data_IF_460967083957
#
_entry.id   IF_460967083957
#
_cell.length_a   1.000
_cell.length_b   1.000
_cell.length_c   1.000
_cell.angle_alpha   90.00
_cell.angle_beta   90.00
_cell.angle_gamma   90.00
#
_symmetry.space_group_name_H-M   'P 1'
#
loop_
_entity.id
_entity.type
_entity.pdbx_description
1 polymer ?
#
# COMPACT_ATOMS: atom_id res chain seq x y z
N UNK A 1 21.77 -27.20 38.27
CA UNK A 1 20.69 -27.07 37.11
C UNK A 1 21.37 -27.40 35.04
N UNK A 2 21.06 -28.12 34.54
CA UNK A 2 21.60 -27.99 33.38
C UNK A 2 20.46 -27.52 32.68
N UNK A 3 20.36 -26.46 32.29
CA UNK A 3 18.89 -26.11 31.40
C UNK A 3 19.57 -26.66 29.99
N UNK A 4 18.58 -27.32 29.12
CA UNK A 4 18.81 -28.00 28.12
C UNK A 4 18.63 -26.67 27.16
N UNK A 5 19.82 -27.02 26.44
CA UNK A 5 19.43 -25.62 24.87
C UNK A 5 18.12 -25.72 24.35
N UNK A 6 17.58 -27.29 24.88
CA UNK A 6 15.89 -27.51 23.63
C UNK A 6 15.02 -26.23 24.47
N UNK A 7 15.15 -26.57 25.90
CA UNK A 7 14.24 -25.03 26.78
C UNK A 7 13.92 -23.52 26.07
N UNK A 8 15.38 -23.42 25.35
CA UNK A 8 15.23 -22.30 25.58
C UNK A 8 15.38 -21.94 23.78
N UNK A 9 15.30 -23.15 23.08
CA UNK A 9 14.70 -22.78 21.60
C UNK A 9 13.63 -22.74 21.49
N UNK A 10 12.57 -23.18 22.50
CA UNK A 10 11.17 -23.44 22.35
C UNK A 10 10.67 -22.13 23.09
N UNK A 11 11.54 -21.66 24.02
CA UNK A 11 11.17 -20.62 24.68
C UNK A 11 11.24 -19.13 23.68
N UNK A 12 12.05 -19.40 23.20
CA UNK A 12 12.51 -18.24 22.13
C UNK A 12 11.19 -18.31 20.20
N UNK A 13 10.67 -19.38 20.58
CA UNK A 13 9.82 -19.75 19.27
C UNK A 13 8.32 -19.03 19.79
N UNK A 14 8.21 -19.11 21.28
CA UNK A 14 7.02 -18.05 21.56
C UNK A 14 7.19 -16.63 21.20
N UNK A 15 8.38 -15.85 21.71
CA UNK A 15 8.49 -14.40 21.43
C UNK A 15 8.90 -14.30 20.43
N UNK A 16 9.13 -14.86 19.19
CA UNK A 16 9.54 -14.62 17.66
C UNK A 16 8.31 -14.50 17.30
N UNK A 17 6.84 -15.24 17.25
CA UNK A 17 5.75 -15.41 16.90
C UNK A 17 5.02 -13.91 17.66
N UNK A 18 5.33 -13.36 18.48
CA UNK A 18 4.77 -11.73 19.14
C UNK A 18 5.61 -10.71 18.76
N UNK A 19 7.04 -10.75 18.32
CA UNK A 19 7.37 -9.67 18.24
C UNK A 19 8.01 -9.86 16.79
N UNK A 20 7.52 -10.66 15.81
CA UNK A 20 7.88 -10.47 14.49
C UNK A 20 6.44 -9.59 13.57
N UNK A 21 5.74 -9.26 14.35
CA UNK A 21 4.74 -7.37 14.02
C UNK A 21 5.39 -6.59 14.02
N UNK A 22 6.43 -6.29 15.16
CA UNK A 22 6.44 -4.71 15.13
C UNK A 22 7.75 -4.44 14.77
N UNK A 23 7.74 -3.82 13.57
CA UNK A 23 8.84 -2.82 13.03
C UNK A 23 8.46 -2.20 11.78
N UNK A 24 7.42 -1.40 11.35
CA UNK A 24 8.07 -0.37 10.16
C UNK A 24 7.03 1.14 10.10
N UNK A 25 7.42 1.40 10.52
CA UNK A 25 6.68 3.31 10.81
C UNK A 25 7.67 4.26 10.94
N UNK A 26 8.38 4.46 10.04
CA UNK A 26 8.83 5.59 9.95
C UNK A 26 7.97 6.48 9.16
N UNK A 27 7.91 7.58 9.76
CA UNK A 27 7.99 8.92 8.89
C UNK A 27 7.28 10.11 9.83
N UNK A 28 8.56 10.77 10.49
CA UNK A 28 8.28 12.12 10.93
C UNK A 28 8.12 12.82 9.91
N UNK A 29 6.93 13.29 9.10
CA UNK A 29 7.05 14.50 8.47
C UNK A 29 7.47 14.67 7.18
N UNK A 30 7.74 13.63 6.52
CA UNK A 30 8.34 14.12 5.03
C UNK A 30 8.03 13.41 4.60
N UNK A 31 6.94 13.81 3.45
CA UNK A 31 5.97 13.21 1.95
C UNK A 31 6.17 11.81 1.75
N UNK A 32 5.06 10.78 0.97
CA UNK A 32 4.76 9.73 1.11
C UNK A 32 5.17 9.60 0.36
N UNK A 33 6.33 7.89 0.56
CA UNK A 33 6.96 6.89 0.04
C UNK A 33 5.87 6.39 -1.17
N UNK A 34 6.72 6.39 -2.11
CA UNK A 34 5.96 6.04 -3.43
C UNK A 34 5.59 4.92 -4.17
N UNK A 35 5.59 3.69 -2.78
CA UNK A 35 5.63 2.32 -3.09
C UNK A 35 3.88 2.01 -2.22
N UNK A 36 3.34 3.15 -1.20
CA UNK A 36 2.11 3.21 -0.71
C UNK A 36 1.26 3.95 -1.58
N UNK A 37 -0.01 2.98 -1.22
CA UNK A 37 -1.28 4.28 -1.43
C UNK A 37 -1.52 5.65 -1.15
N UNK A 38 -0.59 6.61 -0.45
CA UNK A 38 -0.84 7.98 0.17
C UNK A 38 -2.28 7.76 0.78
N UNK A 39 -2.43 6.86 1.20
CA UNK A 39 -4.51 6.49 2.13
C UNK A 39 -3.26 7.32 3.57
N UNK A 40 -4.09 8.43 4.01
CA UNK A 40 -3.47 9.29 5.17
C UNK A 40 -4.20 8.29 5.97
N UNK A 41 -4.46 6.95 5.96
CA UNK A 41 -5.14 6.05 7.49
C UNK A 41 -4.31 5.23 7.04
N UNK A 42 -3.09 5.11 7.93
CA UNK A 42 -1.96 3.97 8.14
C UNK A 42 -2.46 3.70 9.98
N UNK A 43 -3.20 3.23 10.16
CA UNK A 43 -3.02 3.08 11.79
C UNK A 43 -2.10 2.05 12.04
N UNK A 44 -1.54 2.39 13.17
CA UNK A 44 -0.34 1.59 13.47
C UNK A 44 -0.88 -0.44 14.35
N UNK A 45 -0.75 -1.12 13.39
CA UNK A 45 -1.41 -2.22 14.33
C UNK A 45 -0.72 -2.72 15.78
N UNK A 46 -1.78 -1.84 16.33
CA UNK A 46 -2.12 -2.26 17.81
C UNK A 46 -3.18 -2.89 18.22
N UNK A 47 -3.19 -3.52 19.54
CA UNK A 47 -4.37 -4.35 20.03
C UNK A 47 -5.86 -3.58 20.05
N UNK A 48 -5.35 -1.97 19.76
CA UNK A 48 -6.75 -1.35 19.70
C UNK A 48 -7.56 -1.10 18.31
N UNK A 49 -6.64 -0.94 17.27
CA UNK A 49 -6.91 -1.30 15.59
C UNK A 49 -6.73 -2.52 15.22
N UNK A 50 -6.75 -3.26 15.91
CA UNK A 50 -7.13 -4.91 15.41
C UNK A 50 -8.20 -4.76 14.80
N UNK A 51 -8.56 -5.38 13.89
CA UNK A 51 -9.82 -5.92 12.99
C UNK A 51 -10.50 -7.22 12.82
N UNK A 52 -9.52 -7.80 13.39
CA UNK A 52 -10.03 -9.53 13.52
C UNK A 52 -9.65 -10.32 14.33
N UNK A 53 -10.45 -11.32 14.65
CA UNK A 53 -10.11 -12.42 15.72
C UNK A 53 -8.60 -13.47 15.21
N UNK A 54 -7.50 -13.66 15.72
CA UNK A 54 -6.17 -14.06 15.38
C UNK A 54 -5.59 -15.38 16.54
N UNK A 55 -6.78 -15.92 17.62
CA UNK A 55 -6.72 -16.54 18.06
C UNK A 55 -7.78 -17.70 17.97
N UNK A 56 -7.93 -19.18 18.14
CA UNK A 56 -8.49 -20.03 18.25
C UNK A 56 -7.63 -21.35 19.44
N UNK A 57 -8.80 -22.30 20.07
CA UNK A 57 -8.38 -23.04 20.34
C UNK A 57 -9.43 -24.40 19.85
N UNK A 58 -8.38 -25.63 19.45
CA UNK A 58 -9.44 -26.28 18.59
C UNK A 58 -9.40 -28.05 19.59
N UNK A 59 -9.81 -28.86 19.11
CA UNK A 59 -9.92 -29.81 19.86
C UNK A 59 -10.77 -30.89 19.08
N UNK A 60 -10.41 -32.15 19.07
CA UNK A 60 -10.91 -33.30 18.18
C UNK A 60 -10.39 -34.36 18.62
N UNK A 61 -11.31 -35.52 17.94
CA UNK A 61 -11.01 -36.95 18.19
C UNK A 61 -10.65 -37.65 17.16
N UNK A 62 -9.72 -38.71 17.09
CA UNK A 62 -9.76 -39.32 15.85
C UNK A 62 -9.28 -40.60 15.92
N UNK A 63 -8.23 -41.35 15.15
CA UNK A 63 -7.87 -42.56 14.98
C UNK A 63 -6.69 -42.95 14.29
N UNK A 64 -5.51 -43.13 15.04
CA UNK A 64 -4.78 -43.22 14.40
C UNK A 64 -4.21 -44.83 13.45
N UNK A 65 -3.53 -45.03 12.69
CA UNK A 65 -3.51 -46.33 11.93
C UNK A 65 -2.17 -46.62 11.28
N UNK A 66 -1.54 -47.26 12.07
CA UNK A 66 -0.19 -47.65 11.44
C UNK A 66 -0.27 -48.55 10.16
N UNK A 67 0.41 -47.91 9.14
CA UNK A 67 0.44 -48.80 8.00
C UNK A 67 1.92 -48.63 7.54
N UNK A 68 2.93 -47.74 7.73
CA UNK A 68 4.59 -48.21 7.38
C UNK A 68 5.29 -48.69 8.53
N UNK A 69 5.11 -49.89 8.90
CA UNK A 69 5.74 -50.53 10.15
C UNK A 69 5.65 -52.07 10.17
N UNK A 70 6.44 -52.85 10.50
CA UNK A 70 6.16 -54.08 10.41
C UNK A 70 4.80 -54.76 11.28
N UNK A 71 3.94 -54.25 12.44
CA UNK A 71 2.76 -54.43 12.29
C UNK A 71 2.06 -52.98 11.90
N UNK A 72 1.31 -53.72 11.12
CA UNK A 72 0.30 -52.92 10.85
C UNK A 72 -1.35 -52.55 11.30
N UNK A 73 -1.85 -52.11 11.42
CA UNK A 73 -3.22 -51.42 11.54
C UNK A 73 -4.25 -52.09 10.47
N UNK A 74 -3.83 -52.03 9.15
CA UNK A 74 -4.87 -52.20 7.99
C UNK A 74 -3.85 -53.43 7.39
N UNK A 75 -5.23 -54.60 7.28
CA UNK A 75 -4.50 -56.07 6.23
C UNK A 75 -5.07 -55.40 5.12
N UNK A 76 -4.28 -56.23 4.33
CA UNK A 76 -4.17 -56.66 2.68
C UNK A 76 -4.52 -58.06 2.21
N UNK A 77 -5.70 -58.10 3.09
CA UNK A 77 -5.94 -59.47 3.17
C UNK A 77 -7.18 -60.35 3.95
N UNK A 78 -6.81 -61.48 4.40
CA UNK A 78 -7.80 -62.12 5.43
C UNK A 78 -7.25 -61.84 6.47
N UNK A 79 -7.90 -61.25 7.96
CA UNK A 79 -7.57 -60.55 8.93
C UNK A 79 -8.60 -59.49 9.11
N UNK A 80 -8.75 -59.16 10.47
CA UNK A 80 -9.14 -57.56 10.84
C UNK A 80 -8.61 -56.32 11.42
N UNK A 81 -9.13 -55.56 10.83
CA UNK A 81 -8.16 -54.05 10.85
C UNK A 81 -8.39 -53.76 12.42
N UNK A 82 -7.28 -53.22 13.03
CA UNK A 82 -7.29 -52.98 14.22
C UNK A 82 -7.33 -50.93 14.27
N UNK A 83 -8.24 -50.79 15.24
CA UNK A 83 -8.05 -49.45 15.34
C UNK A 83 -7.74 -48.95 16.94
N UNK A 84 -7.15 -47.57 16.85
CA UNK A 84 -6.77 -47.37 18.08
C UNK A 84 -7.86 -46.38 18.17
N UNK A 85 -7.09 -45.41 19.14
CA UNK A 85 -7.86 -43.60 19.44
C UNK A 85 -6.77 -42.64 19.37
N UNK A 86 -6.95 -41.15 18.87
CA UNK A 86 -6.28 -40.15 19.38
C UNK A 86 -7.15 -39.10 19.64
N UNK A 87 -6.64 -37.80 20.42
CA UNK A 87 -7.24 -36.83 20.67
C UNK A 87 -6.19 -35.96 20.42
N UNK A 88 -6.87 -34.32 20.27
CA UNK A 88 -5.96 -33.52 20.04
C UNK A 88 -6.38 -32.18 20.99
N UNK A 89 -5.62 -31.74 21.65
CA UNK A 89 -6.00 -29.82 21.59
C UNK A 89 -4.69 -29.05 21.06
N UNK A 90 -5.13 -27.75 20.61
CA UNK A 90 -4.48 -27.17 19.90
C UNK A 90 -4.83 -25.55 20.52
N UNK A 91 -4.14 -24.84 20.29
CA UNK A 91 -3.84 -23.31 20.51
C UNK A 91 -3.44 -22.81 19.44
N UNK A 92 -4.25 -22.27 18.08
CA UNK A 92 -3.92 -21.52 16.81
C UNK A 92 -3.50 -20.35 16.90
N UNK A 93 -2.98 -19.63 16.08
CA UNK A 93 -2.53 -18.40 15.84
C UNK A 93 -2.32 -18.21 14.83
N UNK A 94 -3.71 -17.34 14.24
CA UNK A 94 -3.23 -17.07 12.52
C UNK A 94 -2.24 -15.10 12.80
N UNK A 95 -1.03 -15.84 12.42
CA UNK A 95 -0.16 -14.83 11.89
C UNK A 95 -0.70 -13.74 10.43
N UNK A 96 -1.15 -14.25 9.50
CA UNK A 96 -2.17 -13.64 8.23
C UNK A 96 -3.61 -14.43 7.66
N UNK A 97 -4.05 -14.19 7.11
CA UNK A 97 -4.99 -14.53 6.20
C UNK A 97 -5.09 -15.80 5.93
N UNK A 98 -3.51 -16.11 5.28
CA UNK A 98 -3.63 -17.31 4.93
C UNK A 98 -2.47 -18.24 5.76
N UNK A 99 -1.92 -17.68 6.68
CA UNK A 99 -0.59 -18.10 7.32
C UNK A 99 -1.05 -18.51 9.27
N UNK A 100 -0.76 -19.73 9.44
CA UNK A 100 -0.86 -19.54 11.29
C UNK A 100 -0.03 -20.97 11.94
N UNK A 101 0.13 -20.50 13.40
CA UNK A 101 0.88 -21.71 13.85
C UNK A 101 0.21 -21.93 15.32
N UNK A 102 0.53 -23.40 15.01
CA UNK A 102 -0.80 -24.04 16.29
C UNK A 102 0.45 -24.74 17.22
N UNK A 103 0.01 -24.51 18.33
CA UNK A 103 1.14 -25.65 19.50
C UNK A 103 -0.46 -26.17 19.92
N UNK A 104 0.07 -27.74 19.08
CA UNK A 104 -1.09 -29.19 19.29
C UNK A 104 -0.60 -29.82 20.35
N UNK A 105 -1.30 -30.37 21.18
CA UNK A 105 -0.66 -31.87 22.25
C UNK A 105 -1.78 -32.61 22.12
N UNK A 106 -1.08 -33.98 21.66
CA UNK A 106 -1.89 -35.11 21.20
C UNK A 106 -2.01 -36.45 22.01
N UNK A 107 -2.78 -36.84 22.24
CA UNK A 107 -3.04 -38.07 23.37
C UNK A 107 -3.48 -39.32 22.57
N UNK A 108 -3.24 -40.60 22.66
CA UNK A 108 -3.81 -41.86 21.89
C UNK A 108 -3.13 -43.04 22.27
N UNK A 109 -3.66 -44.22 21.56
CA UNK A 109 -3.45 -45.28 21.29
C UNK A 109 -3.44 -46.07 20.07
N UNK A 110 -2.30 -46.26 19.37
CA UNK A 110 -2.14 -47.18 18.32
C UNK A 110 -2.59 -48.69 18.75
N UNK A 111 -3.05 -49.79 17.63
CA UNK A 111 -3.47 -50.88 17.34
C UNK A 111 -2.99 -51.59 16.24
N UNK A 112 -1.94 -52.57 16.10
CA UNK A 112 -1.37 -53.12 15.25
C UNK A 112 -0.72 -54.83 15.36
N UNK A 113 -0.81 -55.14 14.25
CA UNK A 113 -0.21 -56.93 14.23
C UNK A 113 -1.91 -57.68 13.88
N UNK A 114 -1.74 -59.07 14.15
CA UNK A 114 -2.62 -60.53 13.81
C UNK A 114 -3.75 -60.43 14.57
N UNK A 115 -4.06 -59.55 15.46
CA UNK A 115 -5.13 -60.07 16.67
C UNK A 115 -5.58 -58.76 17.34
N UNK A 116 -6.43 -58.36 17.99
CA UNK A 116 -6.54 -57.47 19.11
C UNK A 116 -5.86 -57.93 20.00
N UNK A 117 -4.84 -56.99 21.23
CA UNK A 117 -4.37 -56.74 22.55
C UNK A 117 -5.14 -57.13 23.39
N UNK A 118 -6.45 -57.27 23.22
CA UNK A 118 -7.28 -57.12 24.16
C UNK A 118 -7.53 -59.02 24.45
N UNK A 119 -8.20 -59.69 22.80
CA UNK A 119 -8.12 -61.07 22.75
C UNK A 119 -7.27 -62.19 22.87
N UNK A 120 -7.10 -63.07 23.32
CA UNK A 120 -6.37 -63.96 23.54
C UNK A 120 -5.42 -64.43 21.49
N UNK A 121 -4.02 -64.76 22.13
CA UNK A 121 -3.36 -64.76 20.92
C UNK A 121 -4.39 -66.51 19.93
N UNK A 122 -4.45 -66.11 18.80
CA UNK A 122 -4.96 -67.27 18.05
C UNK A 122 -4.31 -68.49 17.61
N UNK A 123 -2.41 -68.16 17.94
CA UNK A 123 -2.14 -69.13 17.54
C UNK A 123 -0.15 -68.77 18.65
N UNK A 124 0.49 -69.85 18.38
CA UNK A 124 1.89 -69.43 19.05
C UNK A 124 3.23 -68.62 18.68
N UNK A 125 2.90 -68.85 17.31
CA UNK A 125 3.65 -67.41 16.18
C UNK A 125 2.54 -66.19 15.80
N UNK A 126 1.26 -65.76 16.31
CA UNK A 126 0.70 -64.64 16.49
C UNK A 126 0.99 -63.79 17.17
N UNK A 127 1.18 -62.36 16.73
CA UNK A 127 1.94 -61.03 17.53
C UNK A 127 0.98 -59.61 17.00
N UNK A 128 0.68 -59.42 18.22
CA UNK A 128 -0.04 -58.23 18.27
C UNK A 128 0.50 -56.56 19.08
N UNK A 129 0.44 -55.52 18.46
CA UNK A 129 0.64 -54.58 19.13
C UNK A 129 0.06 -53.08 19.60
N UNK A 130 0.13 -52.85 20.62
CA UNK A 130 -0.49 -51.61 21.19
C UNK A 130 0.35 -50.52 21.73
N UNK A 131 0.89 -49.09 21.10
CA UNK A 131 1.25 -48.34 21.45
C UNK A 131 0.85 -46.83 22.45
N UNK A 132 0.91 -46.73 23.16
CA UNK A 132 0.74 -45.84 24.18
C UNK A 132 0.95 -44.52 23.86
N UNK A 133 0.84 -43.28 23.28
CA UNK A 133 1.76 -42.36 23.29
C UNK A 133 0.67 -40.87 23.53
N UNK A 134 1.74 -39.75 24.02
CA UNK A 134 1.43 -38.25 24.57
C UNK A 134 2.57 -37.40 24.01
N UNK A 135 1.99 -36.58 22.89
CA UNK A 135 3.00 -35.66 22.18
C UNK A 135 2.54 -34.23 22.15
N UNK A 136 3.76 -33.07 21.59
CA UNK A 136 3.68 -31.78 21.68
C UNK A 136 4.37 -31.49 20.58
N UNK A 137 3.90 -30.65 20.22
CA UNK A 137 4.37 -30.18 18.25
C UNK A 137 3.80 -29.18 18.46
N UNK A 138 4.70 -28.25 17.67
CA UNK A 138 4.36 -26.99 16.81
C UNK A 138 4.44 -27.40 15.18
N UNK A 139 3.14 -26.28 14.76
CA UNK A 139 2.96 -26.46 13.21
C UNK A 139 2.28 -25.60 12.61
N UNK A 140 3.18 -25.52 11.38
CA UNK A 140 2.38 -24.32 10.79
C UNK A 140 0.80 -24.61 10.00
N UNK A 141 0.00 -23.55 9.80
CA UNK A 141 -1.06 -23.90 9.53
C UNK A 141 -1.61 -22.97 7.75
N UNK A 142 -1.29 -22.97 6.63
CA UNK A 142 -1.49 -23.02 5.89
C UNK A 142 -3.05 -23.10 4.81
N UNK A 143 -3.67 -21.88 4.67
CA UNK A 143 -5.30 -21.79 4.02
C UNK A 143 -5.17 -21.49 2.63
N UNK A 144 -4.81 -22.67 1.95
CA UNK A 144 -4.90 -22.86 0.85
C UNK A 144 -6.22 -22.70 -0.18
N UNK A 145 -7.25 -22.47 1.04
CA UNK A 145 -8.33 -21.68 0.24
C UNK A 145 -8.14 -20.37 -0.12
N UNK A 146 -7.69 -19.40 0.83
CA UNK A 146 -7.62 -18.06 0.86
C UNK A 146 -6.29 -17.80 -0.34
N UNK A 147 -5.12 -18.63 -0.04
CA UNK A 147 -3.88 -18.73 -0.98
C UNK A 147 -4.46 -18.87 -2.50
N UNK A 148 -5.06 -19.21 -2.68
CA UNK A 148 -5.58 -19.97 -4.09
C UNK A 148 -6.76 -19.49 -4.64
N UNK A 149 -7.40 -18.69 -3.85
CA UNK A 149 -8.60 -17.80 -4.26
C UNK A 149 -8.77 -17.15 -5.61
N UNK A 150 -9.69 -16.99 -6.15
CA UNK A 150 -9.82 -16.58 -7.71
C UNK A 150 -10.22 -15.16 -7.44
N UNK A 151 -9.68 -14.57 -8.39
CA UNK A 151 -9.87 -12.84 -7.91
C UNK A 151 -11.89 -12.63 -8.17
N UNK A 152 -12.06 -13.09 -9.13
CA UNK A 152 -13.52 -13.32 -9.63
C UNK A 152 -14.94 -13.98 -8.65
N UNK A 153 -14.33 -14.50 -7.90
CA UNK A 153 -15.12 -15.25 -6.83
C UNK A 153 -15.50 -14.55 -5.87
N UNK A 154 -16.96 -13.96 -5.56
CA UNK A 154 -17.36 -12.72 -4.39
C UNK A 154 -17.99 -13.86 -3.34
N UNK A 155 -17.72 -15.08 -3.42
CA UNK A 155 -19.21 -15.41 -2.69
C UNK A 155 -18.44 -15.91 -1.31
N UNK A 156 -18.83 -15.68 -0.30
CA UNK A 156 -18.53 -16.04 1.54
C UNK A 156 -18.52 -17.45 1.37
N UNK A 157 -17.00 -18.19 0.90
CA UNK A 157 -17.10 -19.55 1.24
C UNK A 157 -16.95 -20.25 2.80
N UNK A 158 -17.75 -21.23 2.82
CA UNK A 158 -18.07 -21.68 4.11
C UNK A 158 -17.01 -22.58 4.66
N UNK A 159 -16.09 -23.09 3.63
CA UNK A 159 -15.32 -24.53 3.38
C UNK A 159 -13.69 -23.94 2.91
N UNK A 160 -12.74 -23.61 3.87
CA UNK A 160 -11.79 -24.18 3.51
C UNK A 160 -10.39 -24.87 3.53
N UNK A 161 -9.45 -25.18 2.84
CA UNK A 161 -8.59 -26.20 2.49
C UNK A 161 -7.31 -25.76 3.49
N UNK A 162 -6.95 -26.16 4.26
CA UNK A 162 -5.79 -26.36 5.34
C UNK A 162 -4.44 -27.02 4.75
N UNK A 163 -3.67 -27.04 4.74
CA UNK A 163 -2.07 -27.51 5.32
C UNK A 163 -1.23 -27.63 6.40
N UNK A 164 -1.06 -29.00 7.19
CA UNK A 164 -0.70 -28.78 8.16
C UNK A 164 0.85 -29.11 7.94
N UNK A 165 1.91 -28.73 8.61
CA UNK A 165 3.29 -29.33 8.84
C UNK A 165 3.93 -29.23 10.29
N UNK A 166 4.73 -30.05 10.90
CA UNK A 166 5.67 -29.39 11.30
C UNK A 166 6.46 -30.83 12.20
N UNK A 167 6.62 -30.18 13.61
CA UNK A 167 7.78 -30.88 14.17
C UNK A 167 7.40 -31.14 15.79
N UNK A 168 7.49 -31.83 16.60
CA UNK A 168 7.07 -32.17 18.35
C UNK A 168 8.11 -33.40 18.75
N UNK A 169 7.54 -33.73 19.48
CA UNK A 169 8.32 -34.34 20.93
C UNK A 169 7.36 -35.56 20.95
N UNK A 170 7.43 -36.94 20.81
CA UNK A 170 6.72 -38.00 21.51
C UNK A 170 7.01 -39.10 22.49
N UNK A 171 6.47 -38.98 23.45
CA UNK A 171 6.57 -39.72 24.09
C UNK A 171 5.92 -41.02 24.23
N UNK A 172 5.87 -42.17 24.32
CA UNK A 172 4.90 -43.45 24.36
C UNK A 172 5.79 -44.97 24.91
N UNK A 173 4.83 -45.61 25.06
CA UNK A 173 5.16 -47.01 25.70
C UNK A 173 4.66 -47.84 24.95
N UNK A 174 5.41 -48.72 24.15
CA UNK A 174 4.82 -49.48 23.00
C UNK A 174 5.12 -51.53 24.03
N UNK A 175 3.99 -51.91 23.54
CA UNK A 175 3.55 -53.00 24.19
C UNK A 175 3.39 -54.69 23.01
N UNK A 176 3.74 -55.83 22.81
CA UNK A 176 4.14 -56.44 22.39
C UNK A 176 2.78 -57.52 23.10
N UNK A 177 1.74 -58.14 22.19
CA UNK A 177 0.90 -59.24 23.05
C UNK A 177 1.43 -60.66 22.07
N UNK A 178 2.24 -61.58 23.00
CA UNK A 178 1.73 -63.02 21.89
C UNK A 178 1.28 -64.14 22.80
N UNK A 179 1.26 -65.59 23.18
CA UNK A 179 0.56 -66.15 23.15
C UNK A 179 0.96 -66.77 24.58
N UNK A 180 2.13 -65.97 25.28
CA UNK A 180 2.57 -65.67 26.48
C UNK A 180 2.55 -64.99 27.64
N UNK A 181 1.73 -63.42 26.53
CA UNK A 181 1.29 -62.83 27.33
C UNK A 181 1.70 -61.40 26.71
N UNK A 182 1.15 -60.45 27.89
CA UNK A 182 1.62 -58.82 27.22
C UNK A 182 2.58 -58.58 27.85
N UNK A 183 3.63 -57.53 27.30
CA UNK A 183 5.20 -57.20 27.60
C UNK A 183 5.55 -55.84 27.65
N UNK A 184 6.22 -54.87 27.98
CA UNK A 184 6.43 -53.64 27.78
C UNK A 184 7.74 -54.13 26.70
N UNK A 185 7.74 -53.60 25.36
CA UNK A 185 8.69 -53.78 24.54
C UNK A 185 10.04 -52.10 24.60
N UNK A 186 9.31 -51.46 24.85
CA UNK A 186 10.17 -49.65 24.48
C UNK A 186 9.27 -48.82 25.46
N UNK A 187 9.82 -48.12 25.53
CA UNK A 187 9.43 -46.44 26.65
C UNK A 187 10.22 -45.58 26.11
N UNK A 188 9.91 -44.62 25.40
CA UNK A 188 10.28 -43.63 24.94
C UNK A 188 10.00 -41.81 25.72
N UNK A 189 10.92 -41.80 26.66
CA UNK A 189 10.34 -40.41 27.58
C UNK A 189 10.60 -38.94 26.56
N UNK A 190 9.65 -38.46 26.83
CA UNK A 190 9.50 -36.88 25.89
C UNK A 190 10.49 -36.21 26.55
N UNK A 191 11.26 -35.19 24.87
CA UNK A 191 11.79 -34.18 25.09
C UNK A 191 13.63 -34.79 25.05
N UNK A 192 13.40 -35.92 24.68
CA UNK A 192 14.82 -37.04 24.28
C UNK A 192 14.95 -37.04 22.79
N UNK A 193 16.21 -36.73 22.56
CA UNK A 193 16.52 -37.04 21.20
C UNK A 193 15.70 -38.13 20.16
N UNK A 194 15.56 -39.27 20.62
CA UNK A 194 14.91 -40.38 20.37
C UNK A 194 13.51 -39.65 20.20
N UNK A 195 12.66 -38.57 20.77
CA UNK A 195 11.19 -38.52 20.56
C UNK A 195 10.89 -37.44 19.79
N UNK A 196 11.89 -36.72 19.28
CA UNK A 196 11.59 -36.36 18.09
C UNK A 196 10.90 -37.07 16.90
N UNK A 197 10.11 -36.60 16.23
CA UNK A 197 8.55 -36.78 15.54
C UNK A 197 8.44 -35.63 14.19
N UNK A 198 8.02 -35.90 13.05
CA UNK A 198 7.41 -35.06 12.30
C UNK A 198 6.19 -35.40 11.79
N UNK A 199 5.29 -34.43 11.32
CA UNK A 199 3.97 -34.51 10.52
C UNK A 199 3.96 -33.45 9.57
N UNK A 200 2.92 -34.37 8.58
CA UNK A 200 2.38 -33.29 7.87
C UNK A 200 0.94 -33.86 6.96
N UNK A 201 0.05 -33.08 6.59
CA UNK A 201 -1.38 -33.31 6.66
C UNK A 201 -1.90 -32.25 5.71
N UNK A 202 -3.31 -32.92 5.82
CA UNK A 202 -3.77 -31.60 5.16
C UNK A 202 -5.43 -31.91 6.28
N UNK A 203 -5.94 -30.40 6.05
CA UNK A 203 -7.82 -30.30 6.89
C UNK A 203 -8.28 -29.60 5.78
N UNK A 204 -9.77 -29.63 6.30
CA UNK A 204 -10.89 -29.53 6.05
C UNK A 204 -12.03 -28.34 7.19
N UNK A 205 -11.68 -27.39 7.37
CA UNK A 205 -12.48 -26.84 7.99
C UNK A 205 -13.62 -25.95 7.24
N UNK A 206 -14.56 -26.42 8.05
CA UNK A 206 -16.21 -25.74 8.10
C UNK A 206 -16.46 -25.02 8.46
N UNK A 207 -16.89 -23.75 8.30
CA UNK A 207 -17.64 -22.45 9.01
C UNK A 207 -18.99 -22.79 9.31
N UNK A 208 -19.46 -23.09 10.75
CA UNK A 208 -20.45 -23.06 11.23
C UNK A 208 -20.94 -22.01 11.74
N UNK A 209 -20.33 -21.17 12.65
CA UNK A 209 -20.89 -19.79 12.47
C UNK A 209 -19.74 -18.89 13.06
N UNK A 210 -19.79 -18.02 13.44
CA UNK A 210 -18.71 -16.57 13.81
C UNK A 210 -17.55 -17.14 14.43
N UNK A 211 -17.59 -18.43 15.57
CA UNK A 211 -17.41 -18.47 16.68
C UNK A 211 -16.50 -19.70 16.64
N UNK A 212 -17.60 -20.95 15.62
CA UNK A 212 -17.19 -22.50 15.80
C UNK A 212 -17.22 -22.57 14.44
N UNK A 213 -16.16 -23.69 14.16
CA UNK A 213 -15.55 -24.03 13.07
C UNK A 213 -15.50 -25.71 12.81
N UNK A 214 -15.87 -26.74 12.09
CA UNK A 214 -15.94 -27.84 12.45
C UNK A 214 -14.52 -28.30 11.53
N UNK A 215 -13.61 -29.18 11.94
CA UNK A 215 -12.22 -29.70 11.31
C UNK A 215 -12.25 -30.88 10.80
N UNK A 216 -11.89 -31.49 10.36
CA UNK A 216 -11.65 -32.95 9.72
C UNK A 216 -9.87 -32.49 9.01
N UNK A 217 -8.91 -33.57 9.80
CA UNK A 217 -7.89 -33.70 9.75
C UNK A 217 -7.32 -34.70 9.03
N UNK A 218 -6.62 -34.98 8.43
CA UNK A 218 -5.60 -35.92 8.09
C UNK A 218 -3.85 -35.87 8.23
N UNK A 219 -3.38 -36.09 9.02
CA UNK A 219 -2.21 -36.18 9.74
C UNK A 219 -1.36 -37.79 9.01
N UNK A 220 -0.24 -37.16 8.58
CA UNK A 220 1.11 -38.60 8.64
C UNK A 220 1.85 -38.34 9.28
N UNK A 221 2.77 -39.15 10.67
CA UNK A 221 3.23 -38.76 11.50
C UNK A 221 4.32 -39.66 11.38
N UNK A 222 5.95 -39.00 10.93
CA UNK A 222 6.64 -39.82 10.77
C UNK A 222 7.77 -39.56 12.45
N UNK A 223 7.98 -40.98 12.81
CA UNK A 223 8.02 -41.35 14.28
C UNK A 223 9.42 -41.30 14.49
N UNK A 224 10.11 -41.44 13.55
CA UNK A 224 11.40 -41.38 13.38
C UNK A 224 12.36 -42.53 13.95
N UNK A 225 11.25 -43.99 14.59
CA UNK A 225 11.75 -44.67 15.69
C UNK A 225 11.06 -45.90 14.93
N UNK A 226 11.37 -47.11 14.57
CA UNK A 226 11.67 -48.92 14.25
C UNK A 226 10.74 -49.42 15.17
N UNK A 227 10.62 -48.61 16.92
CA UNK A 227 10.23 -49.23 17.77
C UNK A 227 9.03 -49.01 17.75
N UNK A 228 8.43 -47.86 17.26
CA UNK A 228 6.98 -47.93 17.59
C UNK A 228 5.75 -48.04 17.69
N UNK A 229 5.76 -49.53 16.77
CA UNK A 229 4.87 -50.41 16.94
C UNK A 229 4.76 -51.35 17.16
N UNK A 230 5.75 -51.69 18.16
CA UNK A 230 6.04 -52.20 19.62
C UNK A 230 6.59 -54.20 19.53
N UNK A 231 6.97 -53.89 17.92
CA UNK A 231 7.97 -55.36 17.53
C UNK A 231 9.43 -54.73 18.08
N UNK A 232 10.27 -56.08 18.16
CA UNK A 232 11.57 -55.90 18.37
C UNK A 232 11.99 -56.26 19.53
N UNK A 233 12.76 -57.96 19.90
CA UNK A 233 13.66 -58.36 20.01
C UNK A 233 14.85 -58.15 18.71
N UNK A 234 16.11 -58.03 19.71
CA UNK A 234 17.18 -58.14 18.71
C UNK A 234 17.76 -58.88 17.73
N UNK A 235 16.80 -60.02 18.30
CA UNK A 235 16.84 -61.25 17.48
C UNK A 235 15.40 -61.63 16.84
N UNK A 236 14.53 -60.75 16.76
CA UNK A 236 13.42 -61.27 16.51
C UNK A 236 13.18 -62.03 15.13
N UNK A 237 11.94 -62.72 15.03
CA UNK A 237 11.89 -63.78 13.56
C UNK A 237 10.87 -62.79 13.13
N UNK A 238 9.98 -61.48 13.51
CA UNK A 238 9.34 -60.93 13.32
C UNK A 238 9.60 -59.41 13.10
N UNK A 239 10.74 -59.17 13.25
CA UNK A 239 11.25 -57.77 13.56
C UNK A 239 12.82 -57.80 13.12
N UNK A 240 13.49 -57.56 12.53
CA UNK A 240 14.66 -57.29 12.15
C UNK A 240 15.00 -55.75 12.23
N UNK A 241 15.48 -55.04 13.39
CA UNK A 241 16.25 -53.71 13.44
C UNK A 241 17.07 -53.04 12.42
N UNK A 242 16.48 -52.56 11.88
CA UNK A 242 17.09 -51.87 10.71
C UNK A 242 17.10 -50.00 11.07
N UNK A 243 17.95 -49.54 11.20
CA UNK A 243 18.29 -47.93 11.56
C UNK A 243 17.71 -46.98 10.50
N UNK A 244 16.98 -47.93 9.57
CA UNK A 244 16.63 -46.81 8.63
C UNK A 244 15.20 -46.90 8.39
N UNK A 245 14.53 -47.91 8.91
CA UNK A 245 13.05 -47.98 8.98
C UNK A 245 12.01 -47.21 10.37
N UNK A 246 11.46 -46.43 9.58
CA UNK A 246 10.38 -45.40 11.21
C UNK A 246 8.68 -45.76 10.67
N UNK A 247 7.79 -46.42 12.13
CA UNK A 247 6.96 -47.12 12.21
C UNK A 247 5.88 -45.65 11.61
N UNK A 248 5.95 -45.53 10.75
CA UNK A 248 4.76 -44.34 10.43
C UNK A 248 3.22 -44.44 10.72
N UNK A 249 2.31 -43.51 11.22
CA UNK A 249 1.00 -43.90 11.05
C UNK A 249 0.42 -42.61 10.21
N UNK A 250 -0.74 -43.29 10.03
CA UNK A 250 -1.78 -41.98 9.56
C UNK A 250 -3.08 -41.30 10.29
N UNK A 251 -3.54 -40.38 11.16
CA UNK A 251 -3.93 -39.45 12.18
C UNK A 251 -5.40 -39.33 11.65
N UNK A 252 -6.42 -39.98 11.19
CA UNK A 252 -7.21 -39.14 10.71
C UNK A 252 -8.48 -38.70 12.33
N UNK A 253 -8.68 -37.60 12.23
CA UNK A 253 -9.68 -36.42 13.02
C UNK A 253 -10.44 -35.91 12.87
N UNK A 254 -11.66 -35.73 13.62
CA UNK A 254 -12.65 -34.78 13.70
C UNK A 254 -12.94 -34.23 14.96
N UNK A 255 -12.63 -32.63 14.77
CA UNK A 255 -12.47 -31.79 15.84
C UNK A 255 -13.43 -30.60 15.45
N UNK A 256 -13.48 -29.74 16.25
CA UNK A 256 -14.15 -27.81 16.73
C UNK A 256 -13.04 -27.30 17.35
N UNK A 257 -13.04 -25.75 16.27
CA UNK A 257 -12.67 -24.74 16.36
C UNK A 257 -13.01 -23.72 17.27
N UNK A 258 -12.89 -23.16 18.32
CA UNK A 258 -13.57 -22.17 18.88
C UNK A 258 -12.89 -21.20 18.51
N UNK A 259 -13.13 -19.67 17.67
CA UNK A 259 -12.31 -18.49 17.57
C UNK A 259 -12.26 -17.57 19.02
N UNK A 260 -11.83 -17.31 19.43
CA UNK A 260 -11.57 -16.30 20.39
C UNK A 260 -11.16 -14.93 19.71
N UNK A 261 -12.03 -14.02 20.37
CA UNK A 261 -11.93 -12.47 20.51
C UNK A 261 -13.34 -12.02 20.72
N UNK A 262 -13.75 -10.65 20.15
CA UNK A 262 -14.52 -9.42 20.44
C UNK A 262 -14.89 -9.19 18.56
N UNK A 263 -14.28 -9.13 17.46
CA UNK A 263 -13.97 -9.54 16.12
C UNK A 263 -15.60 -10.23 15.66
N UNK A 264 -15.92 -9.29 14.44
CA UNK A 264 -16.81 -10.17 13.69
C UNK A 264 -16.46 -11.55 13.22
N UNK A 265 -15.08 -10.96 12.30
CA UNK A 265 -14.60 -12.04 11.87
C UNK A 265 -13.20 -12.48 12.27
N UNK A 266 -12.64 -13.71 11.98
CA UNK A 266 -11.56 -14.23 11.93
C UNK A 266 -10.48 -13.88 10.52
N UNK A 267 -9.40 -14.09 10.90
CA UNK A 267 -8.39 -13.34 10.14
C UNK A 267 -8.05 -14.32 9.48
N UNK A 268 -7.90 -15.55 9.63
CA UNK A 268 -8.17 -17.00 8.34
C UNK A 268 -9.78 -17.00 7.44
N UNK A 269 -10.32 -16.80 7.90
CA UNK A 269 -11.58 -16.52 7.19
C UNK A 269 -12.21 -14.78 6.68
N UNK A 270 -11.30 -14.61 6.29
CA UNK A 270 -11.19 -12.77 5.74
C UNK A 270 -10.60 -12.85 4.77
N UNK A 271 -10.99 -12.30 3.37
CA UNK A 271 -10.33 -12.10 2.47
C UNK A 271 -9.63 -10.68 2.20
N UNK A 272 -8.87 -10.70 1.89
CA UNK A 272 -8.35 -9.39 1.83
C UNK A 272 -8.20 -8.10 1.06
N UNK A 273 -8.95 -9.20 -0.21
CA UNK A 273 -9.27 -8.34 -1.45
C UNK A 273 -11.10 -7.89 -1.43
N UNK A 274 -11.49 -8.48 -0.60
CA UNK A 274 -12.94 -7.82 -0.28
C UNK A 274 -13.21 -6.51 0.11
N UNK A 275 -12.19 -6.03 1.05
CA UNK A 275 -12.03 -4.37 1.14
C UNK A 275 -11.82 -3.24 0.37
N UNK A 276 -10.86 -4.13 -0.71
CA UNK A 276 -10.12 -3.25 -1.92
C UNK A 276 -11.70 -3.33 -2.94
N UNK A 277 -12.24 -4.05 -3.32
CA UNK A 277 -14.17 -4.10 -3.94
C UNK A 277 -14.91 -3.83 -3.55
N UNK A 278 -15.03 -3.40 -2.42
CA UNK A 278 -15.61 -2.79 -1.74
C UNK A 278 -15.62 -0.99 -2.24
N UNK A 279 -14.41 -1.05 -1.86
CA UNK A 279 -14.09 0.66 -1.81
C UNK A 279 -14.58 0.97 -3.48
N UNK A 280 -13.72 -0.32 -4.42
CA UNK A 280 -14.02 -0.05 -5.98
C UNK A 280 -15.43 0.23 -6.12
N UNK A 281 -16.11 -0.70 -5.55
CA UNK A 281 -17.80 -0.31 -5.83
C UNK A 281 -18.50 0.68 -5.33
N UNK A 282 -17.80 1.68 -3.98
CA UNK A 282 -18.06 2.30 -3.62
C UNK A 282 -17.65 3.24 -4.42
N UNK A 283 -16.48 3.36 -4.81
CA UNK A 283 -16.36 4.69 -5.78
C UNK A 283 -16.81 4.44 -7.38
N UNK A 284 -17.17 3.27 -7.77
CA UNK A 284 -17.88 3.02 -8.94
C UNK A 284 -19.51 3.21 -8.95
N UNK A 285 -20.16 3.58 -7.92
CA UNK A 285 -21.31 3.89 -7.75
C UNK A 285 -21.58 5.14 -6.68
N UNK A 286 -20.10 5.66 -6.68
CA UNK A 286 -20.32 6.85 -6.17
C UNK A 286 -20.85 8.17 -7.03
N UNK A 287 -21.71 8.06 -7.53
CA UNK A 287 -22.04 9.47 -8.61
C UNK A 287 -21.73 10.77 -7.95
N UNK A 288 -20.52 11.09 -8.73
CA UNK A 288 -19.61 12.94 -8.47
C UNK A 288 -20.93 13.38 -9.26
N UNK A 289 -22.21 13.75 -8.43
CA UNK A 289 -22.64 15.27 -9.08
C UNK A 289 -21.58 16.60 -8.88
N UNK A 290 -21.45 16.41 -9.85
CA UNK A 290 -20.83 17.61 -10.46
C UNK A 290 -21.69 18.68 -10.35
N UNK A 291 -21.91 19.13 -9.13
CA UNK A 291 -22.61 20.36 -9.02
C UNK A 291 -22.20 21.58 -10.28
N UNK A 292 -22.88 21.49 -11.39
CA UNK A 292 -22.23 22.39 -12.51
C UNK A 292 -22.97 23.74 -11.93
N UNK A 293 -22.36 24.69 -12.08
CA UNK A 293 -22.84 26.39 -11.75
C UNK A 293 -23.12 26.26 -10.20
N UNK A 294 -22.24 26.05 -9.20
CA UNK A 294 -22.81 25.88 -7.88
C UNK A 294 -23.25 27.62 -7.67
N UNK A 295 -22.00 28.49 -8.00
CA UNK A 295 -22.37 29.52 -7.87
C UNK A 295 -23.49 30.29 -8.62
N UNK A 296 -23.69 29.88 -9.68
CA UNK A 296 -24.74 30.33 -10.82
C UNK A 296 -24.39 31.14 -12.07
N UNK A 297 -24.67 31.88 -12.92
CA UNK A 297 -24.29 32.74 -13.98
C UNK A 297 -24.57 34.56 -13.19
N UNK A 298 -23.89 35.07 -12.67
CA UNK A 298 -24.80 36.52 -12.47
C UNK A 298 -24.88 37.79 -13.57
N UNK A 299 -24.43 37.49 -14.47
CA UNK A 299 -24.10 38.87 -15.42
C UNK A 299 -25.12 37.85 -16.91
N UNK A 300 -25.14 36.63 -16.89
CA UNK A 300 -26.19 35.65 -18.16
C UNK A 300 -25.51 35.96 -19.09
N UNK A 301 -23.90 35.72 -19.09
CA UNK A 301 -23.49 35.42 -20.68
C UNK A 301 -23.20 33.95 -21.13
N UNK A 302 -23.92 33.14 -20.35
CA UNK A 302 -23.58 31.56 -20.66
C UNK A 302 -22.65 30.75 -19.93
N UNK A 303 -21.68 31.50 -19.63
CA UNK A 303 -20.73 31.09 -18.55
C UNK A 303 -20.57 30.89 -16.96
N UNK A 304 -20.59 30.15 -16.41
CA UNK A 304 -21.17 30.17 -14.98
C UNK A 304 -19.84 30.85 -14.56
N UNK A 305 -19.77 31.34 -12.79
CA UNK A 305 -19.52 32.23 -11.99
C UNK A 305 -18.32 31.08 -11.68
N UNK A 306 -18.66 29.75 -11.49
CA UNK A 306 -17.26 28.99 -10.91
C UNK A 306 -16.03 29.25 -12.46
N UNK A 307 -16.10 29.14 -13.23
CA UNK A 307 -15.37 29.52 -14.47
C UNK A 307 -15.32 30.09 -15.23
N UNK A 308 -16.20 31.52 -14.93
CA UNK A 308 -16.02 32.99 -15.64
C UNK A 308 -15.22 33.85 -14.91
N UNK A 309 -14.42 34.15 -16.04
CA UNK A 309 -12.99 35.19 -15.29
C UNK A 309 -13.36 36.89 -15.45
N UNK A 310 -14.49 37.06 -16.14
CA UNK A 310 -15.08 38.26 -16.10
C UNK A 310 -16.99 38.20 -15.93
N UNK A 311 -16.89 38.29 -14.35
CA UNK A 311 -18.14 38.41 -13.66
C UNK A 311 -18.91 39.69 -13.79
N UNK A 312 -18.83 40.19 -14.76
CA UNK A 312 -19.91 41.37 -15.36
C UNK A 312 -19.93 41.93 -16.74
N UNK A 313 -19.65 40.92 -17.74
CA UNK A 313 -19.81 40.93 -18.94
C UNK A 313 -21.40 41.83 -19.17
N UNK A 314 -21.40 42.61 -20.35
CA UNK A 314 -22.34 43.38 -20.36
C UNK A 314 -23.34 42.68 -20.83
N UNK A 315 -24.69 42.59 -20.69
CA UNK A 315 -26.15 42.06 -21.46
C UNK A 315 -25.66 42.05 -22.56
N UNK A 316 -25.91 40.89 -23.24
CA UNK A 316 -25.61 40.86 -24.77
C UNK A 316 -24.35 40.88 -25.80
N UNK A 317 -23.58 41.54 -24.89
CA UNK A 317 -21.94 41.14 -25.00
C UNK A 317 -21.80 39.33 -25.60
N UNK A 318 -21.16 39.05 -26.64
CA UNK A 318 -20.49 37.77 -26.83
C UNK A 318 -19.42 37.46 -26.28
N UNK A 319 -18.98 36.48 -25.58
CA UNK A 319 -18.36 36.09 -25.04
C UNK A 319 -17.22 35.11 -25.34
N UNK A 320 -16.12 34.46 -24.62
CA UNK A 320 -15.25 33.55 -25.51
C UNK A 320 -15.79 32.07 -24.06
N UNK A 321 -14.85 30.80 -24.20
CA UNK A 321 -15.34 29.72 -23.45
C UNK A 321 -14.75 30.13 -21.61
N UNK A 322 -14.20 31.17 -21.47
CA UNK A 322 -14.17 31.51 -20.15
C UNK A 322 -15.07 33.07 -19.49
N UNK A 323 -15.74 33.16 -20.33
CA UNK A 323 -16.95 34.38 -19.82
C UNK A 323 -16.19 35.52 -20.62
N UNK A 324 -15.33 35.97 -20.71
CA UNK A 324 -14.77 37.46 -21.56
C UNK A 324 -15.37 37.38 -22.49
N UNK A 325 -15.44 38.65 -22.72
CA UNK A 325 -16.36 39.45 -23.95
C UNK A 325 -15.37 39.68 -24.38
N UNK A 326 -15.80 39.68 -26.02
CA UNK A 326 -14.85 39.79 -27.16
C UNK A 326 -14.59 41.21 -27.27
N UNK A 327 -13.57 41.29 -27.93
CA UNK A 327 -12.43 42.61 -28.61
C UNK A 327 -11.64 41.95 -29.84
N UNK A 328 -12.16 42.07 -31.38
CA UNK A 328 -11.49 41.36 -31.96
C UNK A 328 -10.75 41.78 -32.51
N UNK A 329 -10.53 43.31 -32.34
CA UNK A 329 -9.18 44.06 -33.27
C UNK A 329 -8.45 44.69 -31.96
N UNK A 330 -8.34 44.24 -30.41
CA UNK A 330 -7.72 44.30 -29.35
C UNK A 330 -7.64 45.63 -29.46
N UNK A 331 -8.56 46.72 -29.57
CA UNK A 331 -8.25 48.31 -28.89
C UNK A 331 -8.87 48.29 -27.72
N UNK A 332 -9.62 47.87 -27.03
CA UNK A 332 -9.58 47.61 -25.87
C UNK A 332 -11.44 48.67 -25.72
N UNK A 333 -11.88 48.46 -26.73
CA UNK A 333 -13.32 48.55 -26.83
C UNK A 333 -14.47 46.93 -27.35
N UNK A 334 -14.99 46.63 -26.61
CA UNK A 334 -15.58 45.29 -26.90
C UNK A 334 -16.31 45.52 -28.25
N UNK A 335 -16.29 44.34 -28.89
CA UNK A 335 -17.03 44.29 -29.99
C UNK A 335 -18.68 44.60 -29.84
N UNK A 336 -19.64 44.44 -28.61
CA UNK A 336 -20.21 45.17 -28.55
C UNK A 336 -20.35 47.05 -28.80
N UNK A 337 -19.76 47.58 -28.51
CA UNK A 337 -19.83 48.82 -28.25
C UNK A 337 -18.82 49.21 -29.34
N UNK A 338 -18.28 48.79 -30.08
CA UNK A 338 -17.07 48.47 -31.50
C UNK A 338 -18.28 49.02 -32.63
N UNK A 339 -18.04 50.36 -33.07
CA UNK A 339 -18.30 50.39 -34.48
C UNK A 339 -17.84 49.89 -35.64
N UNK A 340 -16.38 49.63 -35.27
CA UNK A 340 -15.32 48.70 -36.20
C UNK A 340 -14.62 47.89 -35.81
N UNK A 341 -15.53 46.93 -35.42
CA UNK A 341 -15.19 45.54 -34.46
C UNK A 341 -13.74 44.81 -34.97
N UNK A 342 -13.12 45.16 -36.61
CA UNK A 342 -12.16 44.90 -37.22
C UNK A 342 -11.12 45.29 -37.30
N UNK A 343 -10.76 46.87 -36.95
CA UNK A 343 -10.01 48.02 -37.07
C UNK A 343 -10.40 48.67 -36.02
N UNK A 344 -8.93 48.64 -35.37
CA UNK A 344 -8.21 49.28 -34.24
C UNK A 344 -8.71 50.77 -34.36
N UNK A 345 -9.62 51.61 -33.00
CA UNK A 345 -9.67 52.70 -32.91
C UNK A 345 -9.66 53.36 -30.99
N UNK A 346 -9.07 54.57 -31.16
CA UNK A 346 -9.62 54.99 -29.81
C UNK A 346 -11.22 54.76 -29.65
N UNK A 347 -11.39 54.65 -27.99
CA UNK A 347 -12.27 54.38 -27.19
C UNK A 347 -13.73 56.12 -27.35
N UNK A 348 -12.58 56.64 -27.29
CA UNK A 348 -13.63 58.31 -27.84
C UNK A 348 -13.99 58.31 -29.08
N UNK A 349 -13.72 57.35 -30.00
CA UNK A 349 -14.43 57.15 -31.41
C UNK A 349 -15.16 56.09 -31.72
N UNK A 350 -15.78 55.22 -30.52
CA UNK A 350 -16.31 53.46 -30.48
C UNK A 350 -15.40 52.59 -31.03
N UNK A 351 -14.08 52.62 -30.80
CA UNK A 351 -13.63 51.75 -31.76
C UNK A 351 -13.07 52.06 -33.41
N UNK A 352 -13.34 52.65 -33.61
CA UNK A 352 -13.02 53.35 -35.21
C UNK A 352 -11.65 54.21 -35.18
N UNK A 353 -11.09 53.70 -36.22
CA UNK A 353 -10.02 54.89 -36.34
C UNK A 353 -10.11 56.25 -36.73
N UNK A 354 -9.65 57.53 -36.42
CA UNK A 354 -9.50 59.05 -36.58
C UNK A 354 -8.77 59.22 -37.36
N UNK A 355 -9.79 60.06 -38.45
CA UNK A 355 -9.09 60.53 -39.87
C UNK A 355 -7.97 61.78 -39.50
N UNK A 356 -7.21 61.60 -39.17
CA UNK A 356 -5.64 62.58 -38.85
C UNK A 356 -5.32 62.77 -40.00
N UNK A 357 -5.62 63.84 -41.65
CA UNK A 357 -4.64 64.76 -41.78
C UNK A 357 -3.53 65.45 -41.00
N UNK A 358 -2.48 65.27 -40.35
CA UNK A 358 -1.65 65.84 -40.06
C UNK A 358 -0.07 65.10 -39.18
N UNK A 359 1.30 65.38 -39.17
CA UNK A 359 2.00 64.83 -38.99
C UNK A 359 2.15 64.80 -37.55
N UNK A 360 2.33 63.28 -36.95
CA UNK A 360 2.35 63.42 -35.56
C UNK A 360 3.57 64.04 -34.94
N UNK A 361 3.44 64.74 -34.01
CA UNK A 361 4.53 65.36 -33.09
C UNK A 361 4.53 63.81 -32.31
N UNK A 362 6.04 62.96 -31.85
CA UNK A 362 6.03 62.27 -31.20
C UNK A 362 5.80 62.97 -29.82
N UNK A 363 5.13 62.56 -28.82
CA UNK A 363 5.18 62.27 -27.00
C UNK A 363 4.98 61.13 -26.82
N UNK A 364 5.82 60.27 -26.71
CA UNK A 364 5.74 59.40 -25.05
C UNK A 364 5.20 58.26 -25.15
N UNK A 365 4.61 57.55 -25.87
CA UNK A 365 4.98 56.01 -25.66
C UNK A 365 5.45 55.16 -24.39
N UNK A 366 5.15 55.77 -23.29
CA UNK A 366 6.19 55.12 -22.24
C UNK A 366 5.60 53.65 -22.34
N UNK A 367 6.74 53.07 -22.87
CA UNK A 367 6.74 51.70 -22.90
C UNK A 367 7.29 50.88 -21.50
N UNK A 368 6.44 50.48 -20.57
CA UNK A 368 6.52 50.45 -19.15
C UNK A 368 5.93 49.29 -19.24
N UNK A 369 6.57 48.18 -18.58
CA UNK A 369 5.85 47.02 -17.56
C UNK A 369 6.24 45.77 -17.61
N UNK A 370 7.94 45.74 -17.86
CA UNK A 370 8.23 44.56 -18.36
C UNK A 370 8.58 43.68 -16.56
N UNK A 371 7.82 43.42 -16.09
CA UNK A 371 7.75 42.93 -14.34
C UNK A 371 8.30 41.29 -14.67
N UNK A 372 9.02 41.67 -13.05
CA UNK A 372 10.10 40.11 -12.89
C UNK A 372 9.35 39.25 -11.70
N UNK A 373 10.06 38.23 -11.21
CA UNK A 373 9.23 37.37 -10.39
C UNK A 373 10.62 37.69 -9.22
N UNK A 374 10.25 37.65 -8.06
CA UNK A 374 11.12 37.13 -6.82
C UNK A 374 12.23 37.05 -7.07
N UNK A 375 13.60 37.86 -6.46
CA UNK A 375 14.51 37.50 -7.07
C UNK A 375 15.16 36.90 -8.61
N UNK A 376 14.63 37.30 -9.91
CA UNK A 376 14.96 36.36 -10.83
C UNK A 376 15.17 38.08 -12.03
N UNK A 377 15.47 37.37 -12.89
CA UNK A 377 16.07 38.21 -14.37
C UNK A 377 15.27 37.30 -15.35
N UNK A 378 14.51 36.15 -15.22
CA UNK A 378 14.30 35.69 -16.36
C UNK A 378 13.04 36.39 -16.85
N UNK A 379 12.89 36.21 -18.10
CA UNK A 379 11.86 37.36 -18.76
C UNK A 379 10.57 36.22 -19.21
N UNK A 380 9.33 36.99 -18.36
CA UNK A 380 8.53 35.79 -18.34
C UNK A 380 7.57 35.83 -19.62
N UNK A 381 6.85 34.59 -20.35
CA UNK A 381 6.28 34.68 -21.85
C UNK A 381 5.08 35.91 -21.55
N UNK A 382 4.86 36.54 -20.38
CA UNK A 382 3.39 37.51 -20.71
C UNK A 382 3.82 38.92 -21.00
N UNK A 383 5.46 39.02 -20.63
CA UNK A 383 6.39 40.37 -21.30
C UNK A 383 6.80 40.25 -22.87
N UNK A 384 6.57 39.09 -23.64
CA UNK A 384 6.97 39.02 -25.07
C UNK A 384 5.73 39.87 -25.64
N UNK A 385 4.79 39.93 -26.08
CA UNK A 385 4.29 41.05 -26.50
C UNK A 385 4.30 42.01 -26.35
N UNK A 386 4.88 42.91 -25.04
CA UNK A 386 5.41 44.16 -24.71
C UNK A 386 6.88 44.12 -25.44
N UNK A 387 7.60 43.31 -25.05
CA UNK A 387 8.81 43.20 -26.08
C UNK A 387 9.11 43.33 -27.61
N UNK A 388 7.93 42.62 -27.85
CA UNK A 388 7.68 42.84 -29.58
C UNK A 388 7.48 44.20 -30.17
N UNK A 389 6.16 44.16 -29.32
CA UNK A 389 5.85 45.87 -29.54
C UNK A 389 7.37 47.10 -29.21
N UNK A 390 7.41 46.75 -28.18
CA UNK A 390 8.94 47.49 -28.28
C UNK A 390 10.30 47.38 -29.36
N UNK A 391 10.54 46.03 -29.85
CA UNK A 391 10.95 46.21 -31.02
C UNK A 391 10.94 46.87 -32.21
N UNK A 392 9.24 46.59 -32.05
CA UNK A 392 8.94 47.55 -33.46
C UNK A 392 9.38 48.88 -33.35
N UNK A 393 8.90 49.36 -32.21
CA UNK A 393 9.01 50.96 -32.10
C UNK A 393 10.21 51.52 -32.01
N UNK A 394 10.89 50.49 -31.40
CA UNK A 394 12.71 51.16 -31.48
C UNK A 394 13.28 51.45 -32.69
N UNK A 395 12.65 50.01 -33.69
CA UNK A 395 13.09 50.00 -35.24
C UNK A 395 12.35 51.65 -36.04
N UNK A 396 11.68 51.99 -36.15
CA UNK A 396 10.72 52.50 -36.75
C UNK A 396 11.42 53.99 -35.88
N UNK A 397 11.61 54.14 -34.88
CA UNK A 397 12.03 55.34 -34.26
C UNK A 397 13.33 55.71 -34.66
N UNK A 398 14.00 56.99 -35.14
CA UNK A 398 15.53 57.35 -35.03
C UNK A 398 15.74 57.31 -33.85
N UNK A 399 15.51 57.52 -32.38
CA UNK A 399 15.99 57.73 -31.16
C UNK A 399 16.79 56.56 -30.87
N UNK A 400 17.59 56.55 -29.84
CA UNK A 400 18.29 55.83 -28.67
C UNK A 400 17.57 55.77 -27.52
N UNK A 401 17.54 54.60 -26.75
CA UNK A 401 16.91 54.28 -25.56
C UNK A 401 17.65 53.85 -24.71
N UNK A 402 17.76 54.11 -23.61
CA UNK A 402 17.94 53.53 -21.84
C UNK A 402 16.99 52.27 -21.96
N UNK A 403 17.23 51.28 -21.53
CA UNK A 403 16.54 49.93 -20.85
C UNK A 403 17.03 49.90 -19.33
N UNK A 404 16.18 50.30 -18.53
CA UNK A 404 16.25 50.84 -17.33
C UNK A 404 16.03 49.18 -16.13
N UNK A 405 16.54 48.51 -15.98
CA UNK A 405 15.89 47.55 -14.34
C UNK A 405 15.88 48.53 -12.89
N UNK A 406 14.79 47.93 -12.44
CA UNK A 406 14.81 48.07 -11.17
C UNK A 406 14.20 47.32 -10.31
N UNK A 407 14.59 47.00 -9.08
CA UNK A 407 14.21 45.88 -8.19
C UNK A 407 12.88 46.71 -6.92
N UNK A 408 12.82 45.78 -5.92
CA UNK A 408 11.76 46.11 -4.87
C UNK A 408 13.22 46.02 -4.01
N UNK A 409 12.74 46.71 -2.53
CA UNK A 409 13.29 46.96 -1.79
C UNK A 409 14.18 45.43 -0.68
N UNK A 410 14.07 44.27 -0.94
CA UNK A 410 13.75 43.05 -0.56
C UNK A 410 15.40 42.75 -1.16
N UNK A 411 16.14 42.55 0.11
CA UNK A 411 17.90 42.58 -0.09
C UNK A 411 18.72 43.35 0.43
N UNK A 412 19.91 43.22 -0.05
CA UNK A 412 21.08 44.35 0.55
C UNK A 412 20.96 45.81 -1.28
N UNK A 413 21.68 46.70 -1.04
CA UNK A 413 21.34 47.33 -2.44
C UNK A 413 22.60 47.01 -3.28
N UNK A 414 23.75 46.19 -2.64
CA UNK A 414 24.55 45.28 -3.41
C UNK A 414 24.34 44.45 -4.33
N UNK A 415 23.27 43.66 -3.47
CA UNK A 415 22.50 42.35 -4.88
C UNK A 415 21.54 43.26 -5.30
N UNK A 416 20.65 44.02 -5.39
CA UNK A 416 19.54 44.61 -5.83
C UNK A 416 20.22 45.27 -7.12
N UNK A 417 21.02 46.12 -7.05
CA UNK A 417 21.98 46.66 -7.71
C UNK A 417 22.47 45.83 -9.24
N UNK A 418 23.42 44.98 -8.41
CA UNK A 418 23.64 43.69 -9.52
C UNK A 418 22.35 42.88 -10.11
N UNK A 419 21.20 42.66 -9.59
CA UNK A 419 19.83 42.12 -9.83
C UNK A 419 19.25 43.03 -11.15
N UNK A 420 19.10 44.05 -10.78
CA UNK A 420 18.07 44.92 -11.80
C UNK A 420 19.32 45.34 -13.02
N UNK A 421 20.69 45.29 -12.99
CA UNK A 421 21.75 44.87 -13.89
C UNK A 421 21.37 44.12 -15.11
N UNK A 422 21.29 42.85 -14.69
CA UNK A 422 20.88 41.57 -15.10
C UNK A 422 19.56 41.57 -15.79
N UNK A 423 18.54 42.01 -14.90
CA UNK A 423 17.09 42.21 -16.09
C UNK A 423 17.48 43.22 -17.09
N UNK A 424 17.89 44.62 -16.96
CA UNK A 424 18.37 45.30 -17.66
C UNK A 424 18.68 44.41 -18.83
N UNK A 425 19.95 43.64 -19.08
CA UNK A 425 20.98 42.81 -19.89
C UNK A 425 20.11 42.10 -20.70
N UNK A 426 19.01 41.19 -19.74
CA UNK A 426 18.49 39.84 -20.64
C UNK A 426 17.23 41.19 -21.70
N UNK A 427 16.67 41.96 -21.04
CA UNK A 427 16.06 42.41 -21.85
C UNK A 427 16.75 43.10 -22.50
N UNK A 428 18.15 43.98 -22.99
CA UNK A 428 18.65 43.96 -24.38
C UNK A 428 19.02 43.17 -25.25
N UNK A 429 19.16 41.86 -24.56
CA UNK A 429 19.89 40.65 -25.32
C UNK A 429 18.77 40.34 -25.97
N UNK A 430 17.58 40.27 -25.60
CA UNK A 430 16.25 39.55 -26.25
C UNK A 430 15.62 40.39 -27.26
N UNK A 431 15.99 42.04 -27.14
CA UNK A 431 15.66 43.19 -28.34
C UNK A 431 16.60 42.99 -29.28
N UNK A 432 18.04 42.69 -28.71
CA UNK A 432 18.79 42.50 -30.12
C UNK A 432 19.12 41.16 -30.99
N UNK A 433 18.04 40.27 -29.67
CA UNK A 433 17.94 38.56 -30.98
C UNK A 433 16.95 38.95 -31.88
N UNK A 434 15.73 39.94 -31.73
CA UNK A 434 14.90 39.68 -32.47
C UNK A 434 14.96 40.98 -33.49
N UNK A 435 15.93 42.15 -33.18
CA UNK A 435 16.46 42.62 -34.57
C UNK A 435 16.47 44.07 -34.10
N UNK A 436 16.60 44.76 -33.08
CA UNK A 436 16.70 45.69 -32.88
C UNK A 436 18.80 45.98 -32.85
N UNK A 437 18.95 47.34 -33.58
CA UNK A 437 20.48 47.27 -33.42
C UNK A 437 21.20 47.69 -31.92
N UNK A 438 21.73 47.08 -31.92
CA UNK A 438 23.03 47.02 -30.61
C UNK A 438 23.27 48.63 -30.77
N UNK A 439 23.49 49.77 -30.74
CA UNK A 439 23.59 50.78 -31.00
C UNK A 439 22.37 51.95 -30.42
N UNK A 440 21.39 51.34 -30.52
CA UNK A 440 20.50 52.09 -30.28
C UNK A 440 19.96 51.82 -28.95
N UNK A 441 20.55 51.17 -27.93
CA UNK A 441 19.72 50.33 -27.13
C UNK A 441 21.05 50.42 -25.92
N UNK A 442 20.86 50.93 -24.70
CA UNK A 442 21.60 51.02 -23.41
C UNK A 442 21.62 50.29 -22.13
N UNK A 443 22.03 49.39 -21.72
CA UNK A 443 21.53 48.71 -20.45
C UNK A 443 21.76 49.00 -19.14
N UNK A 444 21.10 49.61 -18.48
CA UNK A 444 21.40 50.64 -16.79
C UNK A 444 21.00 49.64 -15.79
N UNK A 445 21.52 49.37 -14.84
CA UNK A 445 20.60 49.17 -13.78
C UNK A 445 20.34 50.55 -12.14
N UNK A 446 19.38 50.31 -11.73
CA UNK A 446 18.95 51.36 -10.50
C UNK A 446 19.06 50.84 -9.40
N UNK A 447 19.35 49.17 -9.68
CA UNK A 447 18.90 48.40 -7.67
C UNK A 447 17.16 48.80 -7.23
N UNK A 448 17.49 49.26 -6.20
CA UNK A 448 16.30 49.37 -5.37
C UNK A 448 16.22 51.08 -4.98
N UNK A 449 16.75 51.68 -6.04
CA UNK A 449 16.84 53.53 -6.09
C UNK A 449 15.30 53.89 -6.71
N UNK A 450 15.11 53.22 -7.44
CA UNK A 450 14.54 53.62 -8.64
C UNK A 450 13.07 52.73 -8.77
N UNK A 451 11.96 53.07 -7.53
CA UNK A 451 10.81 52.42 -7.03
C UNK A 451 10.20 53.07 -7.69
N UNK A 452 8.99 52.31 -8.62
CA UNK A 452 8.17 52.72 -9.23
C UNK A 452 6.63 53.44 -8.17
N UNK A 453 6.54 52.86 -6.65
CA UNK A 453 5.88 53.21 -5.42
C UNK A 453 6.79 53.83 -4.44
N UNK A 454 7.78 54.37 -4.41
CA UNK A 454 8.18 54.84 -3.30
C UNK A 454 8.01 54.80 -1.91
N UNK A 455 6.08 54.83 -1.75
CA UNK A 455 5.66 54.36 -0.25
C UNK A 455 5.98 53.16 -0.07
N UNK A 456 6.73 52.11 -0.16
CA UNK A 456 7.38 50.37 -0.48
C UNK A 456 8.49 50.19 -0.03
N UNK A 457 9.22 51.34 0.41
CA UNK A 457 10.51 51.51 1.43
C UNK A 457 10.01 51.36 3.21
N UNK A 458 10.40 50.21 3.38
CA UNK A 458 10.53 48.92 3.08
C UNK A 458 9.42 48.25 2.71
N UNK A 459 10.20 46.99 1.68
CA UNK A 459 8.96 46.49 0.25
C UNK A 459 7.51 45.90 1.68
N UNK A 460 7.99 45.48 2.99
CA UNK A 460 6.91 44.84 4.34
C UNK A 460 5.55 46.29 4.03
N UNK A 461 5.64 47.34 3.59
CA UNK A 461 4.77 48.19 3.64
C UNK A 461 3.45 48.37 2.94
N UNK A 462 4.03 47.28 1.64
CA UNK A 462 3.09 47.48 0.26
C UNK A 462 2.58 45.95 0.13
N UNK A 463 1.73 45.45 -0.01
CA UNK A 463 0.98 44.47 -0.55
C UNK A 463 2.17 43.90 -2.39
N UNK A 464 1.77 42.47 -2.10
CA UNK A 464 3.09 42.04 -3.38
C UNK A 464 3.02 42.36 -4.76
N UNK A 465 1.84 42.75 -4.97
CA UNK A 465 1.62 43.63 -6.28
C UNK A 465 2.13 44.47 -6.78
N UNK A 466 2.07 45.95 -5.45
CA UNK A 466 3.19 46.87 -5.63
C UNK A 466 4.61 46.41 -5.89
N UNK A 467 4.68 45.65 -4.85
CA UNK A 467 6.26 45.11 -4.80
C UNK A 467 6.63 44.83 -5.96
N UNK A 468 5.90 43.74 -7.20
CA UNK A 468 5.49 43.31 -8.06
C UNK A 468 6.06 44.37 -9.33
N UNK A 469 5.39 45.10 -9.30
CA UNK A 469 5.16 46.72 -9.94
C UNK A 469 6.80 47.33 -9.73
N UNK A 470 7.52 47.20 -8.71
CA UNK A 470 8.83 47.82 -8.41
C UNK A 470 9.68 47.04 -8.92
N UNK A 471 9.93 45.29 -9.24
CA UNK A 471 10.55 44.51 -10.03
C UNK A 471 10.08 44.61 -11.59
N UNK A 472 10.58 45.88 -12.37
CA UNK A 472 10.40 45.59 -13.62
C UNK A 472 11.57 46.62 -14.73
N UNK A 473 11.67 46.55 -15.81
CA UNK A 473 12.17 47.02 -16.29
C UNK A 473 11.78 48.01 -17.57
N UNK A 474 12.04 49.25 -17.57
CA UNK A 474 11.24 50.42 -18.25
C UNK A 474 12.05 51.26 -19.38
N UNK A 475 11.70 51.63 -20.21
CA UNK A 475 12.16 52.26 -21.05
C UNK A 475 12.39 53.51 -20.92
N UNK A 476 13.74 54.52 -21.71
CA UNK A 476 13.66 56.03 -21.41
C UNK A 476 14.40 55.94 -22.99
N UNK A 477 13.57 57.26 -23.21
CA UNK A 477 14.04 58.01 -24.45
C UNK A 477 15.66 58.82 -24.24
N UNK A 478 16.57 58.67 -24.86
CA UNK A 478 18.02 59.54 -24.71
C UNK A 478 17.96 60.91 -25.81
#
# INVERSE_FOLDING_TARGET
MKLSLAIVALALAIPTASYAQDSTAVSNGAYPNTFSSGSANVSPFTNQSKRFNDWSISAGVGVPLLQSADLTSIKNGNGKNLFGYSAYVSIDKAITHAFGINLQYDRGETRQGWFNTKDAAPDASAVAGRTQYDAISLLGDVNFSNLLRRVDNHSPYRWALHGYAGIGTIAYRAYQKTSQGQQLMTEIKPFQLGSLFMQAGAGLKFKVNRRIDIEGRLMYVVTGDDEFDGGGDAYSAVNKRSEQVSDNFFNATLGLSLKLGKHESHLMWHDPLQEIYYKLDVLANKNQDIEVCKKGDADNDGVCDDWDRQLDTPAGARVDGAGVALDTDLDGVIDLYDKCVTVPGPVENNGCPVATTGPVVETETKLEGIEFDLNSDRILPSNTPILNNAVNYINSSNGSYSVIGATDTRGTDAYNQKLSERRANNVKNYLIKNGVQSGKINAIGKGEKDLKYPECEPATKCPEWKNRANRRVYFEAK
#
